data_IF_892192498486
#
_entry.id   IF_892192498486
#
_cell.length_a   1.000
_cell.length_b   1.000
_cell.length_c   1.000
_cell.angle_alpha   90.00
_cell.angle_beta   90.00
_cell.angle_gamma   90.00
#
_symmetry.space_group_name_H-M   'P 1'
#
loop_
_entity.id
_entity.type
_entity.pdbx_description
1 polymer ?
#
# COMPACT_ATOMS: atom_id res chain seq x y z
N UNK A 1 -37.92 34.72 49.47
CA UNK A 1 -37.26 34.10 48.17
C UNK A 1 -36.00 34.15 47.63
N UNK A 2 -35.18 33.23 47.72
CA UNK A 2 -33.70 33.00 46.98
C UNK A 2 -33.33 32.11 47.22
N UNK A 3 -33.85 31.00 45.54
CA UNK A 3 -33.80 30.07 45.46
C UNK A 3 -32.12 29.98 44.52
N UNK A 4 -31.29 29.22 45.04
CA UNK A 4 -30.04 29.07 44.51
C UNK A 4 -29.65 28.19 43.96
N UNK A 5 -29.61 28.22 42.58
CA UNK A 5 -29.30 27.11 41.20
C UNK A 5 -28.01 26.58 41.48
N UNK A 6 -27.39 25.60 41.59
CA UNK A 6 -26.12 24.93 41.34
C UNK A 6 -26.31 24.64 39.94
N UNK A 7 -25.14 24.75 38.90
CA UNK A 7 -25.00 24.49 37.90
C UNK A 7 -23.55 23.62 37.76
N UNK A 8 -24.08 22.72 38.13
CA UNK A 8 -22.78 21.42 37.97
C UNK A 8 -22.16 21.34 36.55
N UNK A 9 -21.28 21.86 36.01
CA UNK A 9 -20.48 22.00 34.60
C UNK A 9 -19.58 20.41 35.05
N UNK A 10 -20.18 19.69 34.13
CA UNK A 10 -19.82 18.46 33.88
C UNK A 10 -18.71 18.92 33.06
N UNK A 11 -17.13 18.64 33.43
CA UNK A 11 -16.19 19.12 32.17
C UNK A 11 -15.95 17.62 31.95
N UNK A 12 -16.16 16.97 30.82
CA UNK A 12 -15.91 15.56 29.79
C UNK A 12 -14.57 16.04 29.65
N UNK A 13 -13.54 15.48 30.22
CA UNK A 13 -12.17 15.31 29.98
C UNK A 13 -11.90 14.11 28.62
N UNK A 14 -11.82 14.87 27.67
CA UNK A 14 -11.66 13.89 26.49
C UNK A 14 -10.05 13.89 26.37
N UNK A 15 -9.66 12.65 26.80
CA UNK A 15 -8.28 11.53 26.66
C UNK A 15 -8.02 11.41 25.23
N UNK A 16 -7.04 12.00 24.59
CA UNK A 16 -6.33 12.04 23.50
C UNK A 16 -6.10 11.22 23.50
N UNK A 17 -6.66 9.19 23.31
CA UNK A 17 -5.79 8.63 23.63
C UNK A 17 -4.82 8.66 22.08
N UNK A 18 -3.51 8.63 22.58
CA UNK A 18 -2.29 8.23 21.87
C UNK A 18 -2.65 6.85 20.91
N UNK A 19 -2.38 6.45 19.93
CA UNK A 19 -2.18 5.38 19.49
C UNK A 19 -0.85 4.70 19.39
N UNK A 20 -1.45 3.81 20.84
CA UNK A 20 0.14 2.92 21.33
C UNK A 20 1.23 2.41 20.22
N UNK A 21 2.49 2.69 19.99
CA UNK A 21 3.25 2.36 18.96
C UNK A 21 3.19 1.08 18.88
N UNK A 22 3.42 0.64 17.78
CA UNK A 22 3.08 -0.98 17.09
C UNK A 22 3.95 -1.78 17.63
N UNK A 23 3.97 -2.78 18.57
CA UNK A 23 5.42 -3.71 18.75
C UNK A 23 5.06 -4.65 17.62
N UNK A 24 6.54 -4.36 16.92
CA UNK A 24 6.76 -5.71 15.48
C UNK A 24 7.20 -6.75 16.08
N UNK A 25 7.62 -6.87 17.40
CA UNK A 25 7.98 -8.40 18.30
C UNK A 25 6.99 -9.21 17.74
N UNK A 26 5.66 -8.34 19.09
CA UNK A 26 4.91 -9.40 18.86
C UNK A 26 3.64 -9.32 17.33
N UNK A 27 3.24 -8.20 16.95
CA UNK A 27 3.08 -9.03 15.27
C UNK A 27 3.61 -9.56 14.46
N UNK A 28 4.82 -9.99 14.53
CA UNK A 28 5.66 -10.73 13.63
C UNK A 28 5.28 -12.12 14.22
N UNK A 29 5.65 -12.53 16.09
CA UNK A 29 4.86 -13.48 16.25
C UNK A 29 3.92 -14.15 15.84
N UNK A 30 2.65 -13.18 16.21
CA UNK A 30 1.60 -13.18 15.59
C UNK A 30 1.19 -13.67 14.30
N UNK A 31 2.08 -12.77 13.50
CA UNK A 31 2.21 -13.24 11.95
C UNK A 31 2.39 -14.73 11.25
N UNK A 32 3.38 -15.94 12.53
CA UNK A 32 4.35 -16.66 12.36
C UNK A 32 3.62 -17.60 13.38
N UNK A 33 2.36 -17.02 13.87
CA UNK A 33 1.54 -18.59 14.90
C UNK A 33 2.77 -19.10 16.45
N UNK A 34 3.39 -17.76 17.04
CA UNK A 34 5.10 -17.58 17.87
C UNK A 34 5.91 -18.26 17.04
N UNK A 35 6.45 -18.59 16.03
CA UNK A 35 7.26 -18.89 15.25
C UNK A 35 7.51 -18.53 14.54
N UNK A 36 8.03 -17.05 14.48
CA UNK A 36 8.69 -16.53 13.12
C UNK A 36 10.17 -16.69 12.90
N UNK A 37 10.35 -16.71 12.06
CA UNK A 37 11.66 -17.25 11.51
C UNK A 37 12.48 -15.84 11.03
N UNK A 38 11.61 -14.80 11.44
CA UNK A 38 12.10 -13.62 10.81
C UNK A 38 12.35 -12.57 12.16
N UNK A 39 13.12 -11.57 12.18
CA UNK A 39 13.69 -10.83 13.08
C UNK A 39 13.11 -9.25 12.66
N UNK A 40 12.86 -8.53 13.60
CA UNK A 40 12.71 -6.95 13.10
C UNK A 40 12.67 -5.93 11.71
N UNK A 41 14.26 -6.89 12.03
CA UNK A 41 14.84 -5.88 10.54
C UNK A 41 14.16 -6.61 9.19
N UNK A 42 13.52 -7.71 8.99
CA UNK A 42 12.90 -8.33 7.74
C UNK A 42 11.55 -7.44 7.53
N UNK A 43 11.38 -6.99 8.33
CA UNK A 43 9.98 -6.01 8.40
C UNK A 43 10.41 -4.89 7.71
N UNK A 44 9.88 -4.74 5.73
CA UNK A 44 10.44 -3.71 4.72
C UNK A 44 8.74 -2.81 4.57
N UNK A 45 8.03 -3.01 5.71
CA UNK A 45 6.92 -1.97 5.62
C UNK A 45 5.80 -2.88 6.91
N UNK A 46 5.15 -1.40 7.70
CA UNK A 46 4.15 -1.56 8.79
C UNK A 46 3.59 -0.02 8.46
N UNK A 47 2.22 0.00 9.09
CA UNK A 47 1.50 0.95 9.06
C UNK A 47 0.14 0.58 9.85
N UNK A 48 -0.24 1.43 10.50
CA UNK A 48 -1.73 1.18 11.11
C UNK A 48 -2.64 2.58 10.82
N UNK A 49 -3.92 2.16 11.02
CA UNK A 49 -4.90 3.33 10.66
C UNK A 49 -5.98 2.82 10.88
N UNK A 50 -7.34 3.63 11.13
CA UNK A 50 -8.76 3.39 11.89
C UNK A 50 -9.31 3.84 11.18
N UNK A 51 -10.54 2.88 11.39
CA UNK A 51 -11.63 3.49 10.43
C UNK A 51 -12.69 3.25 10.76
N UNK A 52 -13.89 3.88 10.46
CA UNK A 52 -15.38 4.24 11.63
C UNK A 52 -15.44 5.47 12.31
N UNK A 53 -16.46 5.47 13.12
CA UNK A 53 -16.69 6.75 14.10
C UNK A 53 -17.05 6.41 15.26
N UNK A 54 -17.07 6.90 16.21
CA UNK A 54 -17.60 6.81 17.86
C UNK A 54 -16.96 5.37 18.22
N UNK A 55 -17.78 4.13 18.82
CA UNK A 55 -18.21 3.13 19.33
C UNK A 55 -17.89 2.05 17.90
N UNK A 56 -18.19 2.51 16.86
CA UNK A 56 -17.75 1.85 16.05
C UNK A 56 -16.47 1.66 15.06
N UNK A 57 -15.24 2.08 15.76
CA UNK A 57 -14.11 2.26 15.47
C UNK A 57 -13.60 1.18 14.83
N UNK A 58 -12.59 0.28 14.24
CA UNK A 58 -11.90 -0.45 14.22
C UNK A 58 -10.55 0.33 14.03
N UNK A 59 -9.26 -0.52 14.42
CA UNK A 59 -8.29 -0.46 14.27
C UNK A 59 -7.50 -1.16 13.67
N UNK A 60 -6.54 -1.44 12.56
CA UNK A 60 -5.80 -2.27 11.41
C UNK A 60 -4.39 -1.88 11.96
N UNK A 61 -3.58 -2.78 11.20
CA UNK A 61 -2.19 -2.86 11.32
C UNK A 61 -2.14 -3.61 9.97
N UNK A 62 -1.04 -3.65 9.35
CA UNK A 62 -0.37 -4.29 8.20
C UNK A 62 0.82 -4.22 7.85
N UNK A 63 1.39 -5.61 8.35
CA UNK A 63 3.04 -5.44 7.89
C UNK A 63 3.48 -6.08 6.40
N UNK A 64 4.67 -5.89 6.43
CA UNK A 64 5.35 -6.76 4.76
C UNK A 64 6.54 -7.37 5.66
N UNK A 65 7.35 -8.50 5.32
CA UNK A 65 8.11 -8.83 5.52
C UNK A 65 9.09 -9.23 4.10
N UNK A 66 10.43 -9.21 4.68
CA UNK A 66 11.16 -9.38 3.03
C UNK A 66 11.61 -10.87 3.40
N UNK A 67 11.20 -11.93 2.64
CA UNK A 67 11.55 -13.42 3.35
C UNK A 67 12.86 -14.08 2.37
N UNK A 68 13.71 -12.97 1.49
CA UNK A 68 14.35 -13.38 0.29
C UNK A 68 15.72 -13.31 1.49
N UNK A 69 16.37 -14.22 1.48
CA UNK A 69 17.73 -14.37 2.75
C UNK A 69 18.89 -13.53 1.74
N UNK A 70 19.36 -13.59 0.37
CA UNK A 70 20.49 -12.97 0.17
C UNK A 70 20.37 -11.80 -1.06
N UNK A 71 21.50 -10.87 -0.90
CA UNK A 71 21.72 -9.81 -1.36
C UNK A 71 22.20 -10.76 -2.79
N UNK A 72 21.44 -11.10 -3.92
CA UNK A 72 21.51 -11.57 -4.97
C UNK A 72 20.91 -10.76 -5.96
N UNK A 73 22.15 -10.56 -6.97
CA UNK A 73 21.63 -9.24 -7.89
C UNK A 73 20.84 -8.95 -8.88
N UNK A 74 20.22 -10.83 -9.24
CA UNK A 74 19.58 -10.92 -10.26
C UNK A 74 18.26 -11.50 -9.73
N UNK A 75 17.85 -11.58 -8.55
CA UNK A 75 17.03 -12.14 -7.14
C UNK A 75 16.18 -10.86 -6.96
N UNK A 76 14.52 -11.65 -7.29
CA UNK A 76 13.76 -10.52 -7.01
C UNK A 76 13.28 -10.56 -5.44
N UNK A 77 13.28 -9.46 -4.64
CA UNK A 77 12.81 -9.92 -3.27
C UNK A 77 11.56 -10.23 -3.39
N UNK A 78 10.84 -11.33 -1.95
CA UNK A 78 9.77 -11.89 -2.20
C UNK A 78 9.36 -11.38 -0.82
N UNK A 79 8.16 -10.89 -0.66
CA UNK A 79 7.24 -10.09 0.57
C UNK A 79 5.80 -11.31 1.54
N UNK A 80 6.11 -11.72 2.53
CA UNK A 80 5.02 -12.09 3.05
C UNK A 80 3.96 -10.92 3.93
N UNK A 81 2.92 -11.04 3.68
CA UNK A 81 2.21 -9.84 4.03
C UNK A 81 1.31 -10.36 5.52
N UNK A 82 0.81 -9.87 6.48
CA UNK A 82 -0.60 -9.88 7.31
C UNK A 82 -0.97 -8.58 8.05
N UNK A 83 -2.67 -9.16 8.03
CA UNK A 83 -3.62 -7.98 8.06
C UNK A 83 -3.56 -8.59 9.50
N UNK A 84 -3.54 -7.11 10.43
CA UNK A 84 -4.02 -7.11 12.29
C UNK A 84 -5.34 -6.48 11.99
N UNK A 85 -6.35 -6.77 12.94
CA UNK A 85 -7.55 -6.01 13.93
C UNK A 85 -7.68 -6.04 15.31
N UNK A 86 -7.31 -4.88 15.85
CA UNK A 86 -7.55 -4.90 17.27
C UNK A 86 -8.87 -5.50 17.46
N UNK A 87 -8.79 -6.73 18.52
CA UNK A 87 -10.18 -6.90 18.94
C UNK A 87 -9.67 -5.88 20.79
N UNK A 88 -10.99 -5.65 21.31
CA UNK A 88 -11.50 -5.03 21.95
C UNK A 88 -11.23 -5.70 23.19
N UNK A 89 -11.56 -6.56 22.89
CA UNK A 89 -11.96 -7.65 24.08
C UNK A 89 -10.35 -8.07 24.85
N UNK A 90 -9.02 -8.32 24.13
CA UNK A 90 -8.18 -8.85 24.58
C UNK A 90 -6.83 -8.60 24.78
N UNK A 91 -6.42 -8.79 25.57
CA UNK A 91 -5.38 -8.01 26.31
C UNK A 91 -3.49 -8.04 25.55
N UNK A 92 -3.23 -6.96 24.92
CA UNK A 92 -2.31 -7.08 23.93
C UNK A 92 -2.98 -6.54 22.17
N UNK A 93 -4.33 -6.86 21.97
CA UNK A 93 -5.30 -6.15 20.99
C UNK A 93 -5.25 -6.83 19.55
N UNK A 94 -4.36 -6.88 19.21
CA UNK A 94 -3.93 -7.00 17.64
C UNK A 94 -4.26 -8.76 17.35
N UNK A 95 -5.30 -9.02 16.11
CA UNK A 95 -5.26 -10.48 16.07
C UNK A 95 -4.92 -10.40 14.68
N UNK A 96 -4.46 -11.67 14.01
CA UNK A 96 -4.26 -11.64 12.41
C UNK A 96 -5.71 -11.95 11.72
N UNK A 97 -5.67 -11.36 11.54
CA UNK A 97 -7.13 -11.07 10.01
C UNK A 97 -6.97 -11.86 8.69
N UNK A 98 -5.76 -11.41 8.12
CA UNK A 98 -5.16 -11.94 7.28
C UNK A 98 -3.68 -12.44 6.75
N UNK A 99 -3.02 -13.10 6.12
CA UNK A 99 -1.93 -13.51 6.15
C UNK A 99 -1.86 -14.07 4.39
N UNK A 100 -0.83 -13.76 3.66
CA UNK A 100 -0.20 -14.40 2.55
C UNK A 100 1.36 -14.69 2.50
N UNK A 101 1.83 -15.70 2.50
CA UNK A 101 3.18 -15.90 2.11
C UNK A 101 3.25 -15.34 0.52
N UNK A 102 4.41 -14.79 0.31
CA UNK A 102 4.91 -14.34 -0.91
C UNK A 102 3.82 -13.57 -2.32
N UNK A 103 3.26 -12.62 -1.29
CA UNK A 103 1.89 -12.37 -1.81
C UNK A 103 2.41 -11.28 -2.88
N UNK A 104 3.75 -10.99 -2.94
CA UNK A 104 4.21 -9.63 -3.77
C UNK A 104 6.07 -10.20 -4.72
N UNK A 105 6.64 -10.55 -5.33
CA UNK A 105 7.62 -10.52 -5.91
C UNK A 105 8.06 -9.59 -6.60
N UNK A 106 8.91 -8.83 -6.49
CA UNK A 106 9.63 -7.10 -6.47
C UNK A 106 10.50 -7.01 -7.18
N UNK A 107 11.29 -6.62 -7.96
CA UNK A 107 12.35 -5.89 -8.63
C UNK A 107 13.84 -7.02 -9.47
N UNK A 108 14.72 -6.54 -9.18
CA UNK A 108 16.02 -7.27 -9.33
C UNK A 108 16.51 -6.58 -7.83
N UNK A 109 17.75 -7.45 -7.59
CA UNK A 109 18.82 -7.02 -6.50
C UNK A 109 18.04 -7.01 -5.16
N UNK A 110 16.83 -7.48 -4.66
CA UNK A 110 16.56 -8.58 -4.26
C UNK A 110 16.17 -7.38 -3.14
N UNK A 111 15.26 -5.99 -3.64
CA UNK A 111 15.01 -4.35 -3.33
C UNK A 111 13.51 -5.00 -3.47
N UNK A 112 12.57 -4.80 -1.93
CA UNK A 112 11.26 -4.80 -2.07
C UNK A 112 10.67 -3.51 -3.12
N UNK A 113 11.69 -2.67 -3.35
CA UNK A 113 10.70 -1.01 -4.06
C UNK A 113 10.12 -0.56 -2.81
N UNK A 114 9.39 0.72 -3.02
CA UNK A 114 8.81 1.59 -2.17
C UNK A 114 7.15 1.20 -1.17
N UNK A 115 7.03 0.76 -0.46
CA UNK A 115 5.93 0.52 -0.07
C UNK A 115 4.82 1.32 0.68
N UNK A 116 3.84 1.62 0.09
CA UNK A 116 2.71 2.86 1.09
C UNK A 116 1.28 2.11 1.19
N UNK A 117 0.79 3.07 1.78
CA UNK A 117 -0.37 2.72 1.58
C UNK A 117 -1.50 3.45 0.60
N UNK A 118 -2.24 3.07 -0.22
CA UNK A 118 -3.40 3.93 -0.82
C UNK A 118 -4.78 3.61 -0.37
N UNK A 119 -5.45 4.58 -0.16
CA UNK A 119 -6.65 4.90 -0.15
C UNK A 119 -7.25 4.36 -1.19
N UNK A 120 -8.50 3.47 -0.81
CA UNK A 120 -9.41 3.05 -2.14
C UNK A 120 -10.75 3.34 -1.75
N UNK A 121 -10.99 3.46 -0.64
CA UNK A 121 -12.45 3.95 -0.29
C UNK A 121 -12.27 4.54 0.78
N UNK A 122 -13.56 5.09 1.75
CA UNK A 122 -13.60 6.00 2.84
C UNK A 122 -12.93 5.49 3.87
N UNK A 123 -13.10 4.13 4.16
CA UNK A 123 -12.61 3.19 5.32
C UNK A 123 -11.78 1.89 4.65
N UNK A 124 -11.54 1.97 3.23
CA UNK A 124 -10.37 0.41 2.63
C UNK A 124 -9.20 1.05 2.38
N UNK A 125 -7.71 0.34 2.64
CA UNK A 125 -6.29 1.40 2.24
C UNK A 125 -5.73 -0.26 1.43
N UNK A 126 -5.05 0.13 0.20
CA UNK A 126 -4.65 -1.01 -0.30
C UNK A 126 -3.15 -0.84 0.21
N UNK A 127 -2.04 -1.85 -0.32
CA UNK A 127 -0.84 -2.05 -0.50
C UNK A 127 -0.33 -1.84 -1.76
N UNK A 128 0.43 -0.51 -1.99
CA UNK A 128 0.69 -0.18 -3.03
C UNK A 128 2.30 -0.21 -2.64
N UNK A 129 2.52 -0.97 -4.03
CA UNK A 129 4.89 -1.31 -4.53
C UNK A 129 4.52 -0.47 -5.65
N UNK A 130 5.79 0.22 -5.37
CA UNK A 130 6.23 1.08 -6.62
C UNK A 130 7.68 0.64 -6.45
N UNK A 131 8.23 -0.05 -7.94
CA UNK A 131 9.45 -1.23 -7.84
C UNK A 131 9.76 -0.72 -9.38
N UNK A 132 11.53 -1.27 -9.76
CA UNK A 132 11.62 -0.95 -10.81
C UNK A 132 13.21 -1.64 -11.14
N UNK A 133 13.87 -1.68 -12.23
CA UNK A 133 14.72 -2.55 -12.78
C UNK A 133 15.45 -1.60 -13.76
N UNK A 134 17.09 -1.58 -13.42
CA UNK A 134 17.47 -0.49 -14.88
C UNK A 134 18.66 -1.62 -14.87
N UNK A 135 19.29 -1.91 -16.37
CA UNK A 135 20.05 -3.18 -17.07
C UNK A 135 19.95 -1.99 -18.74
N UNK A 136 21.54 -2.21 -18.84
CA UNK A 136 21.87 -1.97 -20.34
C UNK A 136 21.44 -0.41 -20.53
N UNK A 137 21.09 0.30 -19.70
CA UNK A 137 20.72 1.88 -19.43
C UNK A 137 19.41 1.75 -20.30
N UNK A 138 18.60 1.11 -19.90
CA UNK A 138 17.16 0.72 -20.25
C UNK A 138 16.60 0.65 -18.02
N UNK A 139 15.54 2.26 -18.05
CA UNK A 139 15.07 1.49 -16.95
C UNK A 139 13.33 1.50 -17.03
N UNK A 140 13.06 0.54 -16.33
CA UNK A 140 11.43 0.33 -16.00
C UNK A 140 10.88 0.27 -15.12
N UNK A 141 9.98 0.92 -14.85
CA UNK A 141 9.28 1.04 -13.54
C UNK A 141 7.72 0.63 -13.57
N UNK A 142 6.94 -0.02 -12.20
CA UNK A 142 5.82 -0.38 -12.14
C UNK A 142 5.22 0.03 -10.82
N UNK A 143 3.79 -0.04 -11.18
CA UNK A 143 3.17 0.10 -9.82
C UNK A 143 2.33 -1.05 -9.67
N UNK A 144 2.39 -1.70 -8.64
CA UNK A 144 1.36 -2.93 -8.09
C UNK A 144 0.10 -2.68 -6.99
N UNK A 145 -1.38 -3.10 -6.72
CA UNK A 145 -1.58 -2.17 -5.68
C UNK A 145 -2.06 -3.64 -5.64
N UNK A 146 -2.03 -4.06 -3.88
CA UNK A 146 -2.78 -5.25 -3.25
C UNK A 146 -3.59 -5.15 -2.44
N UNK A 147 -5.00 -5.98 -2.08
CA UNK A 147 -6.06 -5.55 -1.44
C UNK A 147 -5.75 -6.74 0.01
N UNK A 148 -5.54 -6.18 1.02
CA UNK A 148 -5.31 -7.12 2.12
C UNK A 148 -5.75 -8.09 2.59
N UNK A 149 -7.69 -7.08 2.49
CA UNK A 149 -8.74 -7.57 2.43
C UNK A 149 -9.29 -9.15 2.23
N UNK A 150 -8.85 -8.86 1.15
CA UNK A 150 -8.81 -9.99 -0.01
C UNK A 150 -7.84 -10.70 -0.11
N UNK A 151 -7.26 -11.29 1.24
CA UNK A 151 -6.01 -12.19 1.25
C UNK A 151 -4.39 -11.35 0.68
N UNK A 152 -4.29 -9.97 0.59
CA UNK A 152 -3.78 -9.13 -0.22
C UNK A 152 -3.22 -9.93 -1.89
N UNK A 153 -4.89 -10.21 -2.26
CA UNK A 153 -4.81 -10.18 -3.74
C UNK A 153 -4.40 -9.19 -4.23
N UNK A 154 -3.64 -9.29 -5.98
CA UNK A 154 -3.24 -8.41 -6.72
C UNK A 154 -4.06 -7.68 -7.40
N UNK A 155 -5.14 -6.04 -7.27
CA UNK A 155 -6.36 -5.42 -7.39
C UNK A 155 -6.02 -4.45 -8.51
N UNK A 156 -4.50 -4.41 -9.09
CA UNK A 156 -4.00 -3.28 -10.34
C UNK A 156 -2.65 -3.89 -9.84
N UNK A 157 -2.24 -3.40 -11.18
CA UNK A 157 -0.64 -3.65 -12.03
C UNK A 157 -0.60 -2.47 -13.01
N UNK A 158 0.59 -1.24 -13.10
CA UNK A 158 0.78 -0.61 -13.73
C UNK A 158 1.91 -0.26 -14.39
N UNK A 159 2.59 -0.14 -15.74
CA UNK A 159 3.77 0.21 -15.95
C UNK A 159 3.79 1.65 -15.59
N UNK A 160 4.76 2.21 -14.53
CA UNK A 160 4.71 4.06 -14.53
C UNK A 160 5.80 4.83 -15.13
N UNK A 161 7.00 4.02 -15.69
CA UNK A 161 7.32 5.11 -16.20
C UNK A 161 8.22 3.73 -17.25
N UNK A 162 9.04 4.26 -18.78
CA UNK A 162 10.23 3.72 -19.62
C UNK A 162 11.00 4.87 -19.95
N UNK A 163 12.24 4.32 -19.92
CA UNK A 163 13.59 5.33 -20.09
C UNK A 163 14.47 4.62 -20.45
N UNK A 164 14.96 5.31 -21.72
CA UNK A 164 16.28 5.06 -22.30
C UNK A 164 17.40 5.60 -22.43
N UNK A 165 17.47 6.52 -21.67
CA UNK A 165 18.75 7.66 -21.62
C UNK A 165 19.96 7.51 -21.32
N UNK A 166 20.06 6.33 -20.47
CA UNK A 166 21.40 5.44 -20.49
C UNK A 166 21.87 4.33 -21.45
N UNK A 167 20.72 4.56 -22.63
CA UNK A 167 21.50 3.68 -23.71
C UNK A 167 21.57 4.65 -25.42
N UNK A 168 20.80 5.55 -24.90
CA UNK A 168 21.46 6.82 -26.01
C UNK A 168 22.47 7.42 -26.92
N UNK A 169 23.97 7.13 -25.86
CA UNK A 169 25.00 7.76 -26.03
C UNK A 169 25.74 6.29 -26.96
N UNK A 170 26.09 6.77 -27.96
CA UNK A 170 26.34 8.04 -28.85
C UNK A 170 24.86 8.11 -29.62
N UNK A 171 24.38 8.76 -30.10
CA UNK A 171 23.18 10.28 -30.06
C UNK A 171 22.36 9.03 -31.50
N UNK A 172 23.44 7.98 -32.02
CA UNK A 172 22.42 7.39 -33.28
C UNK A 172 21.60 6.66 -32.77
N UNK A 173 20.88 6.60 -31.92
CA UNK A 173 19.93 5.36 -30.85
C UNK A 173 18.82 6.71 -30.25
N UNK A 174 17.74 6.72 -30.77
CA UNK A 174 16.45 7.52 -30.70
C UNK A 174 16.12 7.55 -29.11
N UNK A 175 15.79 8.35 -28.37
CA UNK A 175 15.48 8.70 -26.93
C UNK A 175 14.36 8.73 -27.00
N UNK A 176 13.77 7.73 -25.72
CA UNK A 176 12.52 8.12 -25.50
C UNK A 176 12.23 8.16 -23.55
N UNK A 177 11.17 8.51 -23.22
CA UNK A 177 10.74 8.52 -21.61
C UNK A 177 9.93 8.97 -21.56
N UNK A 178 8.57 8.21 -20.39
CA UNK A 178 7.61 8.27 -20.03
C UNK A 178 7.58 8.38 -18.14
N UNK A 179 6.19 9.03 -17.98
CA UNK A 179 5.74 8.79 -16.93
C UNK A 179 4.73 8.98 -16.41
N UNK A 180 3.67 7.94 -15.32
CA UNK A 180 2.75 7.80 -15.16
C UNK A 180 2.42 7.98 -13.77
N UNK A 181 1.39 9.18 -13.40
CA UNK A 181 1.21 9.42 -11.82
C UNK A 181 -0.27 9.09 -12.03
N UNK A 182 -0.32 8.00 -10.81
CA UNK A 182 -1.54 7.18 -10.46
C UNK A 182 -2.09 7.57 -8.99
N UNK A 183 -3.52 8.13 -8.94
CA UNK A 183 -4.37 8.86 -8.19
C UNK A 183 -5.55 8.51 -7.72
N UNK A 184 -5.92 8.36 -6.53
CA UNK A 184 -7.58 7.76 -6.58
C UNK A 184 -8.47 9.15 -6.67
N UNK A 185 -9.38 9.33 -7.61
CA UNK A 185 -10.77 10.24 -7.48
C UNK A 185 -11.55 10.34 -6.20
N UNK A 186 -11.31 10.92 -5.62
CA UNK A 186 -12.15 11.29 -4.32
C UNK A 186 -13.46 11.86 -4.80
N UNK A 187 -14.73 10.59 -4.49
CA UNK A 187 -16.13 11.24 -4.73
C UNK A 187 -16.63 10.48 -6.28
N UNK A 188 -15.39 9.84 -7.32
CA UNK A 188 -15.87 8.67 -7.98
C UNK A 188 -15.87 7.69 -7.51
N UNK A 189 -17.52 6.70 -6.75
CA UNK A 189 -17.11 5.48 -6.05
C UNK A 189 -17.75 4.67 -7.68
N UNK A 190 -17.32 3.55 -7.06
CA UNK A 190 -17.90 2.28 -7.63
C UNK A 190 -19.51 2.11 -6.78
N UNK A 191 -20.45 1.89 -7.09
CA UNK A 191 -21.81 2.03 -6.22
C UNK A 191 -21.28 0.96 -5.27
N UNK A 192 -21.30 -0.78 -5.51
CA UNK A 192 -21.25 -2.01 -4.77
C UNK A 192 -20.51 -1.77 -3.74
N UNK A 193 -18.94 -1.79 -3.94
CA UNK A 193 -17.69 -1.80 -3.46
C UNK A 193 -17.40 -0.52 -2.63
N UNK A 194 -17.74 0.64 -3.32
CA UNK A 194 -17.59 2.37 -2.53
C UNK A 194 -15.81 2.34 -2.82
N UNK A 195 -15.19 1.52 -3.89
CA UNK A 195 -14.23 2.07 -4.31
C UNK A 195 -14.04 3.23 -5.01
N UNK A 196 -12.98 4.34 -4.69
CA UNK A 196 -12.66 5.18 -5.49
C UNK A 196 -12.21 4.88 -7.32
N UNK A 197 -12.47 5.59 -7.97
CA UNK A 197 -11.84 5.06 -9.39
C UNK A 197 -10.45 5.56 -9.46
N UNK A 198 -9.82 4.83 -10.15
CA UNK A 198 -8.41 5.38 -10.19
C UNK A 198 -8.22 6.31 -11.38
N UNK A 199 -7.04 7.34 -11.24
CA UNK A 199 -6.64 7.96 -12.81
C UNK A 199 -5.05 7.93 -12.83
N UNK A 200 -5.23 7.65 -14.22
CA UNK A 200 -3.38 7.56 -14.83
C UNK A 200 -3.15 9.00 -15.32
N UNK A 201 -2.46 9.69 -15.02
CA UNK A 201 -1.84 10.72 -16.25
C UNK A 201 -0.63 10.50 -16.64
N UNK A 202 -0.46 10.06 -17.76
CA UNK A 202 0.40 9.76 -18.69
C UNK A 202 1.01 10.83 -19.30
N UNK A 203 2.61 11.06 -19.14
CA UNK A 203 3.10 12.19 -20.22
C UNK A 203 4.56 11.61 -20.30
N UNK A 204 5.24 12.19 -21.67
CA UNK A 204 6.14 12.11 -22.28
C UNK A 204 6.13 11.65 -23.96
N UNK A 205 7.31 10.86 -23.81
CA UNK A 205 7.06 9.85 -25.25
C UNK A 205 7.31 8.62 -24.94
N UNK A 206 6.78 7.79 -25.98
CA UNK A 206 7.18 6.09 -25.89
C UNK A 206 7.60 5.77 -26.50
N UNK A 207 8.11 4.35 -26.63
CA UNK A 207 9.29 3.36 -27.16
C UNK A 207 8.88 3.76 -29.13
N UNK A 208 7.60 4.13 -29.42
CA UNK A 208 7.34 4.38 -30.53
C UNK A 208 7.94 5.39 -31.05
N UNK A 209 8.56 6.59 -30.14
CA UNK A 209 8.74 8.19 -30.19
C UNK A 209 7.18 9.31 -30.65
N UNK A 210 6.86 8.69 -29.73
CA UNK A 210 4.88 9.68 -30.10
C UNK A 210 4.84 9.91 -28.61
N UNK A 211 4.86 11.70 -28.37
CA UNK A 211 3.95 12.10 -27.71
C UNK A 211 3.45 11.44 -26.67
N UNK A 212 2.81 11.04 -25.49
CA UNK A 212 2.26 10.73 -24.62
C UNK A 212 1.80 11.99 -24.14
N UNK A 213 0.31 12.29 -24.29
CA UNK A 213 -0.17 13.09 -23.23
C UNK A 213 -2.05 12.92 -22.87
N UNK A 214 -1.79 11.68 -22.06
CA UNK A 214 -3.58 11.17 -21.80
C UNK A 214 -3.75 11.04 -20.49
N UNK A 215 -5.00 10.95 -19.94
CA UNK A 215 -5.35 10.79 -18.88
C UNK A 215 -6.53 9.25 -18.75
N UNK A 216 -6.08 8.18 -17.88
CA UNK A 216 -7.13 6.80 -18.27
C UNK A 216 -7.46 6.99 -17.01
N UNK A 217 -8.92 6.67 -16.87
CA UNK A 217 -9.66 6.02 -15.78
C UNK A 217 -10.07 4.20 -15.58
N UNK A 218 -10.07 4.32 -14.39
CA UNK A 218 -10.13 2.40 -14.12
C UNK A 218 -11.01 2.56 -12.55
N UNK A 219 -12.09 1.67 -13.11
CA UNK A 219 -13.09 1.27 -11.96
C UNK A 219 -12.54 -0.26 -11.61
N UNK A 220 -13.00 -0.10 -10.32
CA UNK A 220 -12.89 -1.29 -9.47
C UNK A 220 -14.06 -2.56 -10.27
N UNK A 221 -14.29 -3.40 -10.47
CA UNK A 221 -14.85 -4.91 -10.98
C UNK A 221 -15.55 -5.66 -9.68
N UNK A 222 -15.16 -5.39 -8.29
CA UNK A 222 -15.16 -6.64 -7.74
C UNK A 222 -14.09 -7.32 -7.46
N UNK A 223 -13.28 -7.53 -8.19
CA UNK A 223 -12.09 -8.65 -8.25
C UNK A 223 -10.66 -7.53 -8.68
N UNK A 224 -10.86 -7.27 -9.47
CA UNK A 224 -9.67 -5.57 -10.08
C UNK A 224 -9.95 -4.26 -11.16
N UNK A 225 -9.04 -3.66 -10.78
CA UNK A 225 -9.42 -2.22 -11.42
C UNK A 225 -9.38 -2.37 -12.93
N UNK A 226 -10.33 -2.52 -14.15
CA UNK A 226 -10.14 -2.49 -15.32
C UNK A 226 -10.55 -0.83 -15.67
N UNK A 227 -9.90 -0.69 -16.68
CA UNK A 227 -10.05 0.46 -17.97
C UNK A 227 -11.88 1.38 -18.09
N UNK A 228 -12.19 2.16 -17.91
CA UNK A 228 -13.18 2.29 -18.10
C UNK A 228 -13.36 2.79 -19.69
#
# INVERSE_FOLDING_TARGET
>A
MKTIFALLLACGSYTVGYAQPINLSFLLAEMYDGNSPYSPDHVVFSKQWTTGKGENKTEYAVIAVKTSESDCHACAARLDGALFRKDRYTEGGWQRSRFRRDFAVTGGFNEPGEISLMKLSDDEYGIRIDAGYTGQGYTVTGTAIFYPEMEFERIAAFQTSEDNSGACDPPERKCFGYSTKITTVSGQKEPETGFYDLKLVISGTNSDFKLMNRTLYYRYNGLVYDRK
#
